data_IF_990300585665
#
_entry.id   IF_990300585665
#
_cell.length_a   1.000
_cell.length_b   1.000
_cell.length_c   1.000
_cell.angle_alpha   90.00
_cell.angle_beta   90.00
_cell.angle_gamma   90.00
#
_symmetry.space_group_name_H-M   'P 1'
#
loop_
_entity.id
_entity.type
_entity.pdbx_description
1 polymer ?
#
# COMPACT_ATOMS: atom_id res chain seq x y z
N UNK A 1 39.41 -24.61 -0.57
CA UNK A 1 37.97 -24.95 0.14
C UNK A 1 37.07 -24.24 0.23
N UNK A 2 36.49 -25.06 -0.63
CA UNK A 2 34.53 -24.74 -0.92
C UNK A 2 33.74 -24.56 0.48
N UNK A 3 33.76 -24.21 1.62
CA UNK A 3 32.27 -23.76 2.50
C UNK A 3 31.76 -24.50 1.70
N UNK A 4 30.92 -25.54 2.24
CA UNK A 4 29.80 -26.33 1.80
C UNK A 4 28.68 -25.62 2.65
N UNK A 5 28.29 -24.59 2.46
CA UNK A 5 26.84 -23.57 2.80
C UNK A 5 25.69 -24.78 2.33
N UNK A 6 25.18 -25.05 3.76
CA UNK A 6 24.08 -26.20 3.81
C UNK A 6 22.56 -25.52 2.87
N UNK A 7 23.00 -26.54 1.83
CA UNK A 7 21.49 -25.98 0.93
C UNK A 7 20.44 -26.11 1.76
N UNK A 8 19.78 -25.72 1.90
CA UNK A 8 18.58 -25.50 2.60
C UNK A 8 17.59 -26.01 1.78
N UNK A 9 16.78 -27.15 2.02
CA UNK A 9 16.09 -28.26 1.24
C UNK A 9 14.61 -27.46 1.03
N UNK A 10 15.08 -26.56 -0.16
CA UNK A 10 14.21 -25.44 -0.65
C UNK A 10 12.91 -26.03 -0.38
N UNK A 11 12.68 -27.20 -1.19
CA UNK A 11 11.24 -27.78 -1.22
C UNK A 11 10.51 -27.72 0.45
N UNK A 12 11.75 -28.32 1.26
CA UNK A 12 11.12 -28.17 2.76
C UNK A 12 10.38 -26.95 3.19
N UNK A 13 11.23 -26.18 2.91
CA UNK A 13 10.78 -24.99 3.43
C UNK A 13 9.39 -24.38 2.77
N UNK A 14 9.18 -24.34 1.66
CA UNK A 14 8.09 -24.02 0.37
C UNK A 14 7.25 -24.63 1.12
N UNK A 15 7.08 -26.09 1.77
CA UNK A 15 5.96 -27.05 2.01
C UNK A 15 5.82 -26.32 3.20
N UNK A 16 7.03 -26.50 3.71
CA UNK A 16 6.28 -26.23 5.63
C UNK A 16 5.70 -24.70 5.37
N UNK A 17 5.88 -23.50 4.94
CA UNK A 17 5.34 -22.09 4.65
C UNK A 17 4.16 -21.88 3.41
N UNK A 18 3.96 -22.63 2.89
CA UNK A 18 2.89 -22.69 1.92
C UNK A 18 1.48 -22.31 2.43
N UNK A 19 0.88 -22.61 3.69
CA UNK A 19 0.07 -21.95 4.49
C UNK A 19 0.04 -20.41 5.20
N UNK A 20 1.62 -20.32 5.33
CA UNK A 20 1.25 -18.71 5.38
C UNK A 20 1.21 -18.08 4.37
N UNK A 21 1.70 -18.51 2.79
CA UNK A 21 1.26 -17.86 1.56
C UNK A 21 -0.61 -16.99 1.47
N UNK A 22 -0.85 -18.87 1.79
CA UNK A 22 -2.41 -18.99 1.53
C UNK A 22 -3.29 -17.69 2.36
N UNK A 23 -2.64 -17.90 3.58
CA UNK A 23 -2.76 -17.06 5.02
C UNK A 23 -3.03 -15.41 4.45
N UNK A 24 -1.95 -15.08 3.50
CA UNK A 24 -1.67 -13.36 3.25
C UNK A 24 -2.34 -13.02 2.30
N UNK A 25 -2.62 -14.36 1.20
CA UNK A 25 -3.33 -14.26 -0.05
C UNK A 25 -4.75 -14.00 0.32
N UNK A 26 -5.11 -14.91 1.01
CA UNK A 26 -6.54 -14.77 1.53
C UNK A 26 -6.62 -13.25 2.16
N UNK A 27 -6.18 -12.84 3.28
CA UNK A 27 -5.94 -11.76 4.25
C UNK A 27 -6.06 -10.49 3.05
N UNK A 28 -5.25 -10.48 2.00
CA UNK A 28 -5.18 -9.50 0.88
C UNK A 28 -6.06 -9.30 0.13
N UNK A 29 -6.53 -10.80 -0.49
CA UNK A 29 -7.89 -10.90 -1.25
C UNK A 29 -9.10 -10.02 -0.34
N UNK A 30 -9.68 -9.68 0.82
CA UNK A 30 -10.54 -9.27 1.66
C UNK A 30 -10.28 -7.41 0.91
N UNK A 31 -8.94 -7.03 0.67
CA UNK A 31 -8.42 -5.77 0.14
C UNK A 31 -8.89 -5.56 -1.27
N UNK A 32 -8.82 -6.26 -1.84
CA UNK A 32 -8.80 -6.10 -3.52
C UNK A 32 -9.94 -6.57 -4.39
N UNK A 33 -10.27 -5.86 -5.63
CA UNK A 33 -11.21 -6.06 -6.59
C UNK A 33 -11.67 -7.57 -6.91
N UNK A 34 -12.88 -7.88 -7.07
CA UNK A 34 -13.74 -9.13 -7.28
C UNK A 34 -12.86 -9.35 -8.81
N UNK A 35 -12.26 -8.23 -9.74
CA UNK A 35 -11.58 -9.28 -10.77
C UNK A 35 -10.49 -9.65 -10.60
N UNK A 36 -9.89 -9.66 -9.26
CA UNK A 36 -8.68 -10.27 -9.22
C UNK A 36 -8.45 -11.90 -8.30
N UNK A 37 -7.87 -12.43 -9.39
CA UNK A 37 -8.15 -14.18 -8.69
C UNK A 37 -7.24 -14.69 -7.60
N UNK A 38 -7.50 -15.54 -6.76
CA UNK A 38 -6.92 -15.80 -5.87
C UNK A 38 -5.76 -16.74 -6.28
N UNK A 39 -5.99 -17.64 -6.94
CA UNK A 39 -4.59 -18.08 -7.42
C UNK A 39 -3.83 -17.46 -8.32
N UNK A 40 -3.98 -16.67 -8.59
CA UNK A 40 -3.08 -16.08 -9.28
C UNK A 40 -2.24 -14.93 -7.72
N UNK A 41 -2.80 -15.02 -7.15
CA UNK A 41 -2.16 -13.82 -5.68
C UNK A 41 -1.20 -15.13 -4.74
N UNK A 42 -2.03 -16.43 -4.86
CA UNK A 42 -1.31 -17.15 -4.11
C UNK A 42 0.17 -18.06 -5.36
N UNK A 43 0.19 -17.62 -6.26
CA UNK A 43 1.27 -17.99 -7.50
C UNK A 43 2.24 -17.05 -7.20
N UNK A 44 1.63 -15.76 -7.10
CA UNK A 44 2.94 -14.47 -6.53
C UNK A 44 3.08 -14.39 -5.74
N UNK A 45 2.93 -14.96 -4.78
CA UNK A 45 3.15 -15.27 -3.17
C UNK A 45 3.80 -16.33 -3.01
N UNK A 46 3.86 -17.40 -3.79
CA UNK A 46 4.69 -18.33 -3.63
C UNK A 46 6.15 -18.31 -4.46
N UNK A 47 6.12 -16.97 -5.87
CA UNK A 47 7.46 -16.79 -5.91
C UNK A 47 7.86 -15.96 -5.13
N UNK A 48 7.68 -14.92 -4.12
CA UNK A 48 7.78 -14.03 -3.06
C UNK A 48 8.10 -14.88 -2.47
N UNK A 49 7.98 -16.37 -1.76
CA UNK A 49 8.45 -17.26 -0.74
C UNK A 49 9.62 -17.72 -1.00
N UNK A 50 9.65 -18.21 -2.61
CA UNK A 50 10.83 -18.84 -3.04
C UNK A 50 12.19 -18.01 -3.24
N UNK A 51 11.47 -16.57 -3.54
CA UNK A 51 12.91 -15.57 -3.29
C UNK A 51 13.18 -15.39 -1.51
N UNK A 52 12.38 -15.62 -0.79
CA UNK A 52 12.75 -15.31 0.60
C UNK A 52 13.72 -16.59 1.31
N UNK A 53 13.01 -17.65 0.67
CA UNK A 53 13.88 -19.10 0.90
C UNK A 53 15.67 -18.82 0.44
N UNK A 54 15.76 -17.90 -1.07
CA UNK A 54 17.03 -18.41 -1.60
C UNK A 54 17.62 -17.11 -0.80
N UNK A 55 17.28 -16.21 -0.51
CA UNK A 55 17.86 -14.48 -0.11
C UNK A 55 17.82 -14.66 1.72
N UNK A 56 17.40 -15.64 2.36
CA UNK A 56 17.51 -15.12 3.65
C UNK A 56 18.40 -15.76 4.42
N UNK A 57 19.31 -14.76 5.08
CA UNK A 57 20.43 -15.01 5.88
C UNK A 57 20.08 -14.77 7.58
N UNK A 58 20.50 -16.08 8.25
CA UNK A 58 20.68 -15.86 9.96
C UNK A 58 21.06 -14.81 10.66
N UNK A 59 22.13 -14.77 9.85
CA UNK A 59 22.80 -13.16 10.39
C UNK A 59 22.29 -12.38 10.47
N UNK A 60 21.01 -12.00 10.39
CA UNK A 60 20.17 -10.86 10.57
C UNK A 60 19.45 -10.17 11.50
N UNK A 61 19.38 -11.16 12.56
CA UNK A 61 18.30 -11.62 13.42
C UNK A 61 16.71 -11.23 13.66
N UNK A 62 16.35 -11.45 12.22
CA UNK A 62 14.74 -11.59 12.26
C UNK A 62 14.20 -13.31 11.80
N UNK A 63 13.68 -13.47 12.31
CA UNK A 63 12.67 -15.09 12.12
C UNK A 63 12.61 -15.28 10.96
N UNK A 64 12.40 -16.23 9.83
CA UNK A 64 12.44 -16.40 8.76
C UNK A 64 10.78 -15.89 8.60
N UNK A 65 10.27 -16.08 9.21
CA UNK A 65 8.58 -15.91 9.24
C UNK A 65 8.34 -14.99 8.37
N UNK A 66 8.99 -13.86 9.43
CA UNK A 66 8.67 -12.18 9.59
C UNK A 66 8.88 -11.96 8.39
N UNK A 67 10.88 -12.37 8.19
CA UNK A 67 11.09 -11.93 6.26
C UNK A 67 10.38 -11.91 5.48
N UNK A 68 9.88 -13.65 5.57
CA UNK A 68 8.98 -14.31 4.22
C UNK A 68 7.49 -13.47 4.13
N UNK A 69 7.33 -13.15 5.17
CA UNK A 69 6.04 -11.98 5.19
C UNK A 69 6.23 -10.97 4.26
N UNK A 70 7.08 -10.34 4.57
CA UNK A 70 7.07 -9.36 3.88
C UNK A 70 7.55 -9.66 2.45
N UNK A 71 8.15 -10.26 2.03
CA UNK A 71 8.90 -10.97 0.71
C UNK A 71 7.43 -11.13 0.19
N UNK A 72 7.12 -12.28 0.93
CA UNK A 72 5.43 -12.91 0.56
C UNK A 72 4.63 -11.42 -0.08
N UNK A 73 4.15 -10.61 0.71
CA UNK A 73 3.41 -9.39 0.22
C UNK A 73 4.06 -8.74 -0.52
N UNK A 74 5.26 -8.15 -0.55
CA UNK A 74 5.51 -7.43 -1.91
C UNK A 74 5.55 -8.19 -3.19
N UNK A 75 5.86 -9.16 -2.96
CA UNK A 75 5.50 -10.13 -4.70
C UNK A 75 4.12 -9.90 -5.14
N UNK A 76 3.26 -10.10 -4.04
CA UNK A 76 1.78 -10.07 -4.48
C UNK A 76 1.82 -8.43 -4.94
N UNK A 77 2.02 -7.92 -4.04
CA UNK A 77 1.81 -6.60 -4.82
C UNK A 77 2.45 -5.84 -5.98
N UNK A 78 3.71 -6.41 -6.17
CA UNK A 78 4.45 -6.27 -7.54
C UNK A 78 4.35 -6.67 -8.73
N UNK A 79 3.65 -7.81 -8.85
CA UNK A 79 2.49 -8.93 -9.55
C UNK A 79 1.12 -8.43 -10.00
N UNK A 80 0.35 -7.52 -8.90
CA UNK A 80 -0.64 -6.80 -9.15
C UNK A 80 -0.43 -5.34 -9.72
N UNK A 81 0.64 -4.94 -9.74
CA UNK A 81 1.26 -3.78 -10.82
C UNK A 81 1.46 -3.69 -12.05
N UNK A 82 2.68 -4.97 -12.29
CA UNK A 82 2.65 -5.25 -13.51
C UNK A 82 1.00 -6.00 -14.20
N UNK A 83 0.45 -6.21 -13.58
CA UNK A 83 -1.09 -7.20 -14.52
C UNK A 83 -1.85 -5.79 -14.81
N UNK A 84 -1.22 -4.32 -14.69
CA UNK A 84 -1.78 -3.23 -14.91
C UNK A 84 -3.08 -3.38 -14.83
N UNK A 85 -3.97 -3.36 -13.83
CA UNK A 85 -5.03 -4.04 -13.40
C UNK A 85 -5.69 -2.64 -12.95
N UNK A 86 -5.25 -1.53 -12.97
CA UNK A 86 -5.89 -0.05 -13.03
C UNK A 86 -6.31 0.82 -14.26
N UNK A 87 -7.61 0.91 -14.46
CA UNK A 87 -7.88 1.77 -15.81
C UNK A 87 -6.81 2.59 -15.76
N UNK A 88 -6.61 3.14 -17.01
CA UNK A 88 -6.02 4.05 -16.81
C UNK A 88 -6.57 5.74 -16.89
N UNK A 89 -8.23 5.38 -17.05
CA UNK A 89 -9.43 6.27 -16.61
C UNK A 89 -9.20 6.53 -15.10
N UNK A 90 -8.87 6.10 -14.32
CA UNK A 90 -8.63 5.70 -13.37
C UNK A 90 -7.65 6.81 -12.65
N UNK A 91 -6.62 6.06 -12.84
CA UNK A 91 -5.12 6.84 -12.71
C UNK A 91 -5.50 8.37 -13.03
N UNK A 92 -6.29 9.00 -14.14
CA UNK A 92 -6.29 9.86 -14.57
C UNK A 92 -7.60 10.87 -13.81
N UNK A 93 -8.43 9.94 -12.74
CA UNK A 93 -9.33 10.92 -12.05
C UNK A 93 -8.59 10.67 -10.68
N UNK A 94 -7.90 9.71 -10.49
CA UNK A 94 -7.14 10.16 -8.76
C UNK A 94 -6.59 11.56 -8.89
N UNK A 95 -5.73 11.85 -9.69
CA UNK A 95 -4.78 12.89 -9.89
C UNK A 95 -5.78 14.11 -9.97
N UNK A 96 -6.80 14.07 -10.98
CA UNK A 96 -7.84 15.18 -11.15
C UNK A 96 -8.19 15.17 -9.16
N UNK A 97 -8.25 14.45 -8.79
CA UNK A 97 -8.99 14.72 -6.97
C UNK A 97 -7.40 15.17 -6.19
N UNK A 98 -6.62 14.70 -6.56
CA UNK A 98 -5.31 14.69 -5.47
C UNK A 98 -4.93 16.29 -5.80
N UNK A 99 -5.16 17.27 -7.62
CA UNK A 99 -4.99 18.34 -8.03
C UNK A 99 -6.14 18.97 -7.43
N UNK A 100 -7.27 18.92 -7.34
CA UNK A 100 -8.31 19.61 -6.48
C UNK A 100 -7.64 19.94 -5.05
N UNK A 101 -7.60 18.44 -4.11
CA UNK A 101 -7.33 18.47 -3.00
C UNK A 101 -6.31 19.95 -2.76
N UNK A 102 -5.08 19.85 -3.49
CA UNK A 102 -3.99 20.37 -3.48
C UNK A 102 -4.44 21.93 -3.49
N UNK A 103 -4.92 22.47 -4.19
CA UNK A 103 -5.26 23.98 -5.31
C UNK A 103 -6.61 24.42 -3.54
N UNK A 104 -7.18 23.07 -3.11
CA UNK A 104 -8.32 23.90 -1.97
C UNK A 104 -7.48 24.36 -0.59
N UNK A 105 -6.38 23.18 -0.52
CA UNK A 105 -5.62 22.90 0.64
C UNK A 105 -4.74 24.23 0.33
N UNK A 106 -4.32 24.91 -0.20
CA UNK A 106 -3.14 25.69 -0.48
C UNK A 106 -3.89 27.29 -0.22
N UNK A 107 -5.32 26.93 -0.98
CA UNK A 107 -6.22 28.33 -0.75
C UNK A 107 -7.10 28.50 0.37
N UNK A 108 -7.15 27.37 1.72
CA UNK A 108 -7.89 27.48 2.26
C UNK A 108 -7.13 27.33 3.62
N UNK A 109 -5.82 27.03 3.90
CA UNK A 109 -4.86 26.33 5.19
C UNK A 109 -5.69 25.28 5.44
N UNK A 110 -6.79 24.49 5.08
CA UNK A 110 -7.40 23.75 5.83
C UNK A 110 -7.28 22.31 4.75
N UNK A 111 -7.64 20.85 5.91
CA UNK A 111 -8.24 20.16 4.63
C UNK A 111 -9.90 19.94 3.96
N UNK A 112 -9.70 20.49 2.60
CA UNK A 112 -11.06 20.52 2.62
C UNK A 112 -11.62 19.12 2.52
N UNK A 113 -13.21 19.79 2.80
CA UNK A 113 -14.61 18.67 3.15
C UNK A 113 -14.87 18.18 1.76
N UNK A 114 -15.30 16.75 1.18
CA UNK A 114 -15.47 15.61 -0.12
C UNK A 114 -16.51 16.96 -0.99
N UNK A 115 -17.60 17.84 -0.20
CA UNK A 115 -18.62 18.39 -1.08
C UNK A 115 -17.50 19.75 -1.39
N UNK A 116 -16.52 20.28 -1.18
CA UNK A 116 -15.56 21.34 -1.18
C UNK A 116 -14.68 20.71 -2.60
N UNK A 117 -14.29 19.65 -2.47
CA UNK A 117 -14.13 18.59 -3.58
C UNK A 117 -14.05 18.46 -4.72
N UNK A 118 -15.45 18.04 -4.50
CA UNK A 118 -16.76 17.89 -5.77
C UNK A 118 -17.34 19.34 -6.51
N UNK A 119 -17.29 20.34 -5.55
CA UNK A 119 -17.87 21.81 -6.22
C UNK A 119 -15.88 22.27 -6.85
N UNK A 120 -15.28 21.95 -6.67
CA UNK A 120 -14.03 22.32 -7.28
C UNK A 120 -13.90 21.66 -8.20
N UNK A 121 -14.13 20.11 -8.53
CA UNK A 121 -13.98 19.29 -9.87
C UNK A 121 -15.22 19.76 -10.92
N UNK A 122 -16.05 20.29 -10.19
CA UNK A 122 -17.12 20.54 -11.12
C UNK A 122 -18.17 19.69 -11.20
N UNK A 123 -18.21 18.44 -10.03
CA UNK A 123 -19.28 17.48 -10.15
C UNK A 123 -20.06 17.02 -8.69
N UNK A 124 -21.27 16.54 -9.60
CA UNK A 124 -22.17 16.19 -7.86
C UNK A 124 -21.34 15.69 -6.50
N UNK A 125 -22.05 15.80 -5.63
CA UNK A 125 -21.19 15.06 -4.43
C UNK A 125 -21.64 13.46 -4.51
N UNK A 126 -22.67 13.31 -5.08
CA UNK A 126 -22.77 11.75 -5.47
C UNK A 126 -21.98 11.29 -6.41
N UNK A 127 -21.46 11.74 -7.35
CA UNK A 127 -20.99 11.12 -8.25
C UNK A 127 -19.25 11.19 -7.95
N UNK A 128 -18.96 12.24 -7.05
CA UNK A 128 -17.87 12.31 -6.65
C UNK A 128 -17.27 11.05 -5.47
N UNK A 129 -18.30 10.23 -4.57
CA UNK A 129 -18.14 9.68 -3.60
C UNK A 129 -18.39 8.16 -4.27
N UNK A 130 -19.41 8.41 -5.50
CA UNK A 130 -18.75 7.16 -6.35
C UNK A 130 -17.97 6.70 -6.86
N UNK A 131 -16.93 7.69 -7.37
CA UNK A 131 -15.33 7.75 -7.97
C UNK A 131 -14.57 7.46 -6.69
N UNK A 132 -14.92 7.60 -5.60
CA UNK A 132 -14.02 7.36 -3.99
C UNK A 132 -14.19 5.97 -4.01
N UNK A 133 -15.76 5.17 -4.02
CA UNK A 133 -16.10 3.96 -3.79
C UNK A 133 -15.51 2.95 -5.25
N UNK A 134 -15.26 3.36 -5.84
CA UNK A 134 -14.82 2.38 -7.39
C UNK A 134 -13.22 2.47 -7.30
N UNK A 135 -12.39 3.32 -6.43
CA UNK A 135 -11.13 3.42 -5.78
C UNK A 135 -10.83 2.37 -5.46
N UNK A 136 -12.18 1.29 -4.42
CA UNK A 136 -12.05 0.35 -3.53
C UNK A 136 -11.02 -0.92 -4.62
N UNK A 137 -10.20 -1.42 -3.40
CA UNK A 137 -8.91 -2.33 -4.07
C UNK A 137 -7.85 -1.73 -4.84
N UNK A 138 -7.68 -0.99 -5.25
CA UNK A 138 -6.80 0.43 -6.27
C UNK A 138 -6.15 0.85 -5.42
N UNK A 139 -6.11 1.29 -4.12
CA UNK A 139 -5.57 1.90 -3.12
C UNK A 139 -4.97 1.41 -1.93
N UNK A 140 -3.94 0.46 -2.48
CA UNK A 140 -3.06 -0.33 -1.79
C UNK A 140 -1.91 0.84 -1.69
N UNK A 141 -1.98 1.10 -0.60
CA UNK A 141 -0.63 2.51 -0.55
C UNK A 141 0.51 1.77 -0.39
N UNK A 142 1.87 1.91 -1.58
CA UNK A 142 2.50 0.96 -1.00
C UNK A 142 3.75 2.69 -1.04
N UNK A 143 4.50 2.29 -0.33
CA UNK A 143 5.45 3.38 0.33
C UNK A 143 6.48 3.99 -0.95
N UNK A 144 6.68 2.75 -2.60
CA UNK A 144 6.98 3.07 -3.79
C UNK A 144 5.72 4.08 -4.48
N UNK A 145 4.51 4.25 -4.06
CA UNK A 145 3.83 5.02 -4.98
C UNK A 145 4.57 6.60 -4.63
N UNK A 146 5.03 6.81 -3.84
CA UNK A 146 5.52 7.69 -3.31
C UNK A 146 6.98 8.44 -3.98
N UNK A 147 7.45 7.16 -4.65
CA UNK A 147 9.08 7.18 -5.04
C UNK A 147 8.93 7.41 -6.46
N UNK A 148 8.15 7.97 -7.14
CA UNK A 148 7.86 7.97 -8.67
C UNK A 148 8.98 8.53 -9.81
N UNK A 149 10.52 8.87 -9.47
CA UNK A 149 10.65 9.39 -10.69
C UNK A 149 12.56 8.05 -11.18
N UNK A 150 12.15 7.03 -9.92
CA UNK A 150 13.12 5.32 -10.83
C UNK A 150 12.35 4.20 -10.63
N UNK A 151 11.98 3.68 -11.51
CA UNK A 151 11.39 2.10 -10.62
C UNK A 151 12.65 1.12 -10.74
N UNK A 152 12.05 -0.01 -10.32
CA UNK A 152 12.69 -0.45 -9.54
C UNK A 152 13.56 -0.61 -7.99
N UNK A 153 12.93 -1.57 -7.37
CA UNK A 153 14.09 -2.30 -6.17
C UNK A 153 14.24 -1.17 -4.96
N UNK A 154 13.25 -0.37 -4.47
CA UNK A 154 13.31 0.30 -3.63
C UNK A 154 13.10 -0.60 -2.18
N UNK A 155 12.78 -1.71 -2.37
CA UNK A 155 12.31 -2.96 -1.22
C UNK A 155 13.84 -3.64 -1.32
N UNK A 156 14.19 -3.93 -2.03
CA UNK A 156 15.30 -4.54 -2.24
C UNK A 156 16.82 -4.34 -2.02
N UNK A 157 16.67 -3.19 -2.52
CA UNK A 157 17.67 -1.47 -1.95
C UNK A 157 17.87 -1.65 -0.09
N UNK A 158 16.71 -1.64 0.27
CA UNK A 158 16.03 -0.70 1.79
C UNK A 158 16.36 -2.56 2.96
N UNK A 159 16.02 -3.58 1.95
CA UNK A 159 16.46 -4.50 3.07
C UNK A 159 17.93 -5.28 2.94
N UNK A 160 18.77 -5.17 1.54
CA UNK A 160 20.22 -5.41 1.26
C UNK A 160 20.75 -4.58 1.58
N UNK A 161 21.33 -3.24 1.63
CA UNK A 161 21.49 -2.53 2.19
C UNK A 161 21.36 -1.75 3.38
N UNK A 162 22.51 -1.77 4.12
CA UNK A 162 23.00 -0.78 4.98
C UNK A 162 23.81 -0.10 3.80
N UNK A 163 23.31 0.62 2.87
CA UNK A 163 23.46 1.23 1.57
C UNK A 163 24.14 2.68 2.37
N UNK A 164 24.90 2.47 2.39
CA UNK A 164 26.34 3.78 2.12
C UNK A 164 26.12 5.01 1.59
N UNK A 165 24.96 5.02 0.67
CA UNK A 165 24.75 6.53 0.16
C UNK A 165 23.63 7.71 1.02
N UNK A 166 24.65 8.34 1.45
CA UNK A 166 23.75 9.44 1.78
C UNK A 166 22.71 10.18 2.05
N UNK A 167 22.81 10.05 0.69
CA UNK A 167 21.25 10.75 -0.55
C UNK A 167 20.59 10.16 -0.39
N UNK A 168 20.21 8.78 -0.71
CA UNK A 168 19.22 7.77 -0.66
C UNK A 168 18.29 7.66 0.82
N UNK A 169 19.24 7.90 2.10
CA UNK A 169 19.03 7.53 3.22
C UNK A 169 18.77 8.94 3.74
N UNK A 170 18.84 10.03 3.02
CA UNK A 170 18.35 11.73 3.73
C UNK A 170 16.61 11.72 2.64
N UNK A 171 16.94 10.87 1.75
CA UNK A 171 15.48 11.61 0.67
C UNK A 171 14.58 10.19 1.44
N UNK A 172 14.85 9.16 2.10
CA UNK A 172 14.09 8.20 2.32
C UNK A 172 13.39 8.75 4.04
N UNK A 173 14.01 9.57 4.74
CA UNK A 173 14.38 10.30 5.79
C UNK A 173 13.04 11.10 5.35
N UNK A 174 13.59 12.06 5.04
CA UNK A 174 12.69 13.03 4.61
C UNK A 174 11.24 13.27 3.70
N UNK A 175 11.27 11.45 3.52
CA UNK A 175 9.74 11.54 2.71
C UNK A 175 9.33 10.48 3.83
N UNK A 176 9.68 10.02 5.13
CA UNK A 176 9.24 9.46 6.20
C UNK A 176 8.45 10.93 7.18
N UNK A 177 8.96 11.59 7.38
CA UNK A 177 8.91 12.89 7.85
C UNK A 177 7.30 13.50 7.13
N UNK A 178 7.47 13.55 6.00
CA UNK A 178 6.21 14.14 5.40
C UNK A 178 5.37 13.27 5.24
N UNK A 179 5.38 11.61 5.28
CA UNK A 179 4.25 10.93 5.20
C UNK A 179 4.26 11.19 7.13
N UNK A 180 4.42 11.14 8.18
CA UNK A 180 4.39 11.41 9.24
C UNK A 180 3.69 12.57 9.27
N UNK A 181 3.91 13.75 9.12
CA UNK A 181 2.87 15.06 9.26
C UNK A 181 2.12 14.74 8.58
N UNK A 182 2.15 14.48 7.02
CA UNK A 182 0.41 13.99 6.34
C UNK A 182 -0.31 13.60 7.08
N UNK A 183 -0.22 12.39 7.81
CA UNK A 183 -1.29 10.97 8.34
C UNK A 183 -1.76 12.30 9.77
N UNK A 184 -0.64 12.94 10.42
CA UNK A 184 -1.06 14.03 11.80
C UNK A 184 -1.74 15.10 11.18
N UNK A 185 -1.74 15.83 10.00
CA UNK A 185 -2.89 16.09 9.50
C UNK A 185 -4.29 15.80 8.56
N UNK A 186 -4.61 14.34 8.89
CA UNK A 186 -5.38 14.44 8.24
C UNK A 186 -6.97 14.29 9.12
N UNK A 187 -7.81 14.38 9.12
CA UNK A 187 -8.89 14.17 9.92
C UNK A 187 -9.32 13.06 10.63
N UNK A 188 -9.64 13.77 11.54
CA UNK A 188 -9.71 12.58 13.02
C UNK A 188 -10.45 10.98 12.34
N UNK A 189 -11.43 11.16 11.00
CA UNK A 189 -12.02 9.88 11.15
C UNK A 189 -11.09 9.44 9.92
N UNK A 190 -10.56 9.87 9.35
CA UNK A 190 -9.84 9.64 8.13
C UNK A 190 -8.59 8.70 8.98
N UNK A 191 -7.59 9.38 9.57
CA UNK A 191 -6.47 8.97 10.18
C UNK A 191 -7.12 7.61 11.29
N UNK A 192 -8.31 7.48 11.51
CA UNK A 192 -8.92 6.90 12.32
C UNK A 192 -9.27 5.32 11.42
N UNK A 193 -9.62 5.25 10.42
CA UNK A 193 -9.80 4.32 9.02
C UNK A 193 -8.45 3.97 8.73
N UNK A 194 -7.44 4.46 8.42
CA UNK A 194 -6.06 4.50 8.13
C UNK A 194 -5.37 3.39 9.77
N UNK A 195 -5.45 4.00 10.51
CA UNK A 195 -4.53 2.77 11.44
C UNK A 195 -5.51 2.01 12.21
N UNK A 196 -6.90 1.50 11.97
CA UNK A 196 -7.60 0.00 11.41
C UNK A 196 -6.91 -0.48 10.78
N UNK A 197 -6.61 -0.36 9.45
CA UNK A 197 -6.98 -0.69 7.80
C UNK A 197 -5.01 -0.97 8.21
N UNK A 198 -3.90 -0.36 8.26
CA UNK A 198 -3.28 -0.75 8.54
C UNK A 198 -2.24 -1.17 9.79
N UNK A 199 -2.40 -1.20 10.94
CA UNK A 199 -2.14 -1.61 12.05
C UNK A 199 -2.59 -2.46 12.52
N UNK A 200 -4.56 -2.64 12.59
CA UNK A 200 -4.73 -3.74 12.81
C UNK A 200 -5.44 -4.51 11.84
N UNK A 201 -5.25 -4.57 10.43
CA UNK A 201 -5.29 -5.02 9.14
C UNK A 201 -6.42 -5.55 9.40
N UNK A 202 -7.60 -4.60 9.90
CA UNK A 202 -8.87 -5.08 9.18
C UNK A 202 -9.75 -4.73 7.69
N UNK A 203 -10.11 -5.40 7.62
CA UNK A 203 -10.99 -4.92 6.33
C UNK A 203 -11.87 -4.24 6.49
N UNK A 204 -12.60 -3.49 5.38
CA UNK A 204 -13.37 -2.17 5.41
C UNK A 204 -14.81 -2.71 6.05
N UNK A 205 -15.28 -3.78 6.30
CA UNK A 205 -16.12 -4.17 6.55
C UNK A 205 -15.93 -4.29 7.90
N UNK A 206 -15.17 -4.11 8.34
CA UNK A 206 -14.94 -4.74 9.79
C UNK A 206 -14.73 -3.57 10.59
N UNK A 207 -14.24 -2.39 9.94
CA UNK A 207 -13.84 -0.92 10.35
C UNK A 207 -15.05 -0.44 10.46
N UNK A 208 -16.31 -0.74 9.40
CA UNK A 208 -17.59 -0.29 9.24
C UNK A 208 -18.29 -0.59 10.66
N UNK A 209 -18.23 -1.95 11.12
CA UNK A 209 -18.90 -2.81 12.11
C UNK A 209 -18.01 -2.19 13.30
N UNK A 210 -17.47 -1.60 13.54
CA UNK A 210 -16.04 -0.99 14.76
C UNK A 210 -16.89 0.58 14.65
N UNK A 211 -17.09 1.48 13.78
CA UNK A 211 -17.03 2.36 13.73
C UNK A 211 -18.63 3.03 13.51
N UNK A 212 -19.68 1.74 13.26
CA UNK A 212 -21.28 2.05 13.15
C UNK A 212 -21.40 2.90 11.56
N UNK A 213 -20.44 2.63 10.77
CA UNK A 213 -21.09 3.32 9.58
C UNK A 213 -20.70 2.08 8.14
N UNK A 214 -21.05 2.15 7.45
CA UNK A 214 -21.54 0.98 6.02
C UNK A 214 -19.70 1.16 5.52
N UNK A 215 -19.76 -0.29 5.10
CA UNK A 215 -18.55 -0.31 4.54
C UNK A 215 -18.25 0.62 3.29
N UNK A 216 -19.20 0.85 2.28
CA UNK A 216 -18.57 2.34 1.12
C UNK A 216 -18.48 3.47 1.96
N UNK A 217 -18.68 3.88 2.92
CA UNK A 217 -18.34 4.47 4.02
C UNK A 217 -16.54 4.82 4.42
N UNK A 218 -16.92 3.70 4.98
CA UNK A 218 -15.15 3.30 5.04
C UNK A 218 -14.67 3.54 4.05
N UNK A 219 -14.83 2.80 2.60
CA UNK A 219 -13.92 2.91 1.36
C UNK A 219 -13.73 4.32 0.88
N UNK A 220 -15.02 5.59 1.33
CA UNK A 220 -15.30 6.97 0.79
C UNK A 220 -13.44 7.62 1.85
N UNK A 221 -13.65 7.26 2.76
CA UNK A 221 -12.89 7.85 3.68
C UNK A 221 -11.24 7.40 3.78
N UNK A 222 -11.07 6.44 3.37
CA UNK A 222 -9.84 5.67 2.97
C UNK A 222 -9.33 6.38 1.78
N UNK A 223 -10.03 6.25 0.52
CA UNK A 223 -9.75 6.87 -0.54
C UNK A 223 -9.29 8.37 -0.56
N UNK A 224 -10.22 8.92 0.56
CA UNK A 224 -9.82 10.33 0.45
C UNK A 224 -8.98 10.35 1.47
N UNK A 225 -8.34 9.82 2.50
CA UNK A 225 -7.13 10.09 3.00
C UNK A 225 -5.93 9.92 2.19
N UNK A 226 -5.76 8.88 1.62
CA UNK A 226 -5.10 8.67 0.25
C UNK A 226 -4.38 9.31 -0.49
N UNK A 227 -5.80 9.90 -1.18
CA UNK A 227 -5.95 11.27 -2.19
C UNK A 227 -5.50 12.53 -1.60
N UNK A 228 -5.37 12.98 0.05
CA UNK A 228 -4.71 14.07 0.49
C UNK A 228 -3.12 13.52 1.12
N UNK A 229 -2.99 12.43 1.21
CA UNK A 229 -1.63 11.82 1.27
C UNK A 229 -0.98 12.37 0.40
N UNK A 230 -1.26 11.42 -0.87
CA UNK A 230 -0.59 12.02 -2.18
C UNK A 230 -0.02 12.98 -2.64
N UNK A 231 -1.28 14.20 -2.21
CA UNK A 231 -1.79 15.59 -2.44
C UNK A 231 -0.39 15.94 -1.98
N UNK A 232 -0.33 15.97 -0.36
CA UNK A 232 1.01 16.74 0.55
C UNK A 232 1.88 15.96 0.01
N UNK A 233 2.27 15.03 -0.39
CA UNK A 233 3.99 14.57 -0.76
C UNK A 233 4.09 15.10 -1.73
N UNK A 234 3.64 14.98 -2.95
CA UNK A 234 4.12 15.69 -4.19
C UNK A 234 4.19 17.13 -4.45
N UNK A 235 3.46 17.69 -3.94
CA UNK A 235 3.27 19.82 -3.55
C UNK A 235 4.47 19.97 -3.12
N UNK A 236 5.43 19.33 -2.26
CA UNK A 236 6.76 19.69 -0.97
C UNK A 236 7.60 19.38 -1.82
#
# INVERSE_FOLDING_TARGET
MYSATATRDTTQYLTQYAPLVKRIAHHMMAKLPASVEIDDVIQTGMLGLLDAVNRYEESHGAQFETYAAQRIRGSILDGLRQADWLPRSFRRDLRRIEAAIAKLEQRQGRAPSEAEVAAEMAMPLAEYQKMLQEARGYQLISFEDFNHEEGDDYLDRHIESKSTDPLEALLGRKLRERLVKGIESLPEREKLVMGLYYEEELNFREIGETLGVSESRVCQLHSQAIARLRSQIRNT
#
